data_IF_343015521816
#
_entry.id   IF_343015521816
#
_cell.length_a   1.000
_cell.length_b   1.000
_cell.length_c   1.000
_cell.angle_alpha   90.00
_cell.angle_beta   90.00
_cell.angle_gamma   90.00
#
_symmetry.space_group_name_H-M   'P 1'
#
loop_
_entity.id
_entity.type
_entity.pdbx_description
1 polymer ?
#
# COMPACT_ATOMS: atom_id res chain seq x y z
N UNK A 1 -7.59 11.60 -23.42
CA UNK A 1 -8.40 11.13 -22.06
C UNK A 1 -8.68 9.78 -22.35
N UNK A 2 -8.06 8.95 -21.58
CA UNK A 2 -8.13 7.40 -21.67
C UNK A 2 -7.77 6.87 -20.22
N UNK A 3 -8.51 7.21 -19.20
CA UNK A 3 -8.39 7.12 -17.42
C UNK A 3 -8.02 5.92 -17.47
N UNK A 4 -7.04 5.74 -16.63
CA UNK A 4 -6.32 4.12 -15.57
C UNK A 4 -7.49 3.33 -16.11
N UNK A 5 -7.22 2.73 -16.81
CA UNK A 5 -8.58 1.04 -16.68
C UNK A 5 -7.25 0.48 -16.00
N UNK A 6 -7.44 -0.07 -14.99
CA UNK A 6 -6.76 -1.08 -14.19
C UNK A 6 -7.23 -2.02 -14.48
N UNK A 7 -6.17 -2.77 -14.94
CA UNK A 7 -5.60 -4.26 -15.55
C UNK A 7 -6.99 -5.31 -15.07
N UNK A 8 -8.27 -4.86 -15.63
CA UNK A 8 -8.95 -6.05 -15.97
C UNK A 8 -10.14 -5.68 -17.18
N UNK A 9 -9.13 -5.73 -18.25
CA UNK A 9 -10.10 -5.84 -19.22
C UNK A 9 -11.10 -7.61 -19.31
N UNK A 10 -11.99 -7.96 -18.65
CA UNK A 10 -12.72 -8.74 -18.46
C UNK A 10 -13.64 -8.26 -19.07
N UNK A 11 -14.64 -9.47 -20.00
CA UNK A 11 -16.09 -9.03 -20.45
C UNK A 11 -16.63 -8.59 -18.77
N UNK A 12 -17.85 -8.28 -19.30
CA UNK A 12 -18.68 -7.78 -18.14
C UNK A 12 -19.42 -8.95 -17.44
N UNK A 13 -18.83 -9.04 -16.09
CA UNK A 13 -19.70 -9.96 -15.60
C UNK A 13 -21.19 -10.19 -14.66
N UNK A 14 -21.75 -10.87 -15.61
CA UNK A 14 -23.13 -10.85 -15.15
C UNK A 14 -23.65 -11.41 -14.60
N UNK A 15 -22.51 -12.45 -13.33
CA UNK A 15 -22.93 -13.58 -12.33
C UNK A 15 -21.72 -13.97 -12.12
N UNK A 16 -21.06 -13.69 -10.72
CA UNK A 16 -19.97 -14.53 -10.27
C UNK A 16 -20.28 -15.98 -9.66
N UNK A 17 -19.93 -16.83 -9.82
CA UNK A 17 -20.03 -17.86 -8.89
C UNK A 17 -19.08 -17.74 -7.74
N UNK A 18 -19.65 -18.18 -6.59
CA UNK A 18 -18.69 -17.97 -5.10
C UNK A 18 -17.81 -19.21 -5.39
N UNK A 19 -17.01 -19.41 -5.00
CA UNK A 19 -15.52 -20.03 -5.03
C UNK A 19 -16.16 -21.04 -3.90
N UNK A 20 -16.09 -20.41 -2.76
CA UNK A 20 -17.16 -21.41 -1.69
C UNK A 20 -18.41 -20.53 -1.41
N UNK A 21 -19.34 -21.91 -1.47
CA UNK A 21 -20.51 -21.41 -0.88
C UNK A 21 -20.77 -20.50 0.10
N UNK A 22 -21.62 -19.65 0.20
CA UNK A 22 -21.64 -18.59 1.62
C UNK A 22 -20.30 -17.82 2.20
N UNK A 23 -19.63 -17.89 1.13
CA UNK A 23 -18.37 -17.42 1.60
C UNK A 23 -17.06 -16.75 0.54
N UNK A 24 -16.73 -15.83 1.03
CA UNK A 24 -15.90 -14.68 0.14
C UNK A 24 -16.05 -13.51 0.31
N UNK A 25 -15.56 -12.49 -0.74
CA UNK A 25 -15.43 -10.64 -0.96
C UNK A 25 -15.48 -11.00 -2.47
N UNK A 26 -16.13 -10.32 -2.75
CA UNK A 26 -16.76 -9.62 -4.44
C UNK A 26 -15.96 -8.29 -4.19
N UNK A 27 -15.52 -7.31 -5.14
CA UNK A 27 -14.78 -6.26 -5.17
C UNK A 27 -15.51 -5.76 -6.68
N UNK A 28 -15.83 -4.63 -6.95
CA UNK A 28 -16.56 -4.18 -7.80
C UNK A 28 -16.64 -2.73 -7.86
N UNK A 29 -17.14 -2.16 -9.05
CA UNK A 29 -17.15 -0.77 -9.43
C UNK A 29 -18.49 -0.43 -9.30
N UNK A 30 -19.10 0.99 -9.49
CA UNK A 30 -20.22 1.50 -9.47
C UNK A 30 -20.17 1.85 -11.03
N UNK A 31 -20.96 1.65 -12.16
CA UNK A 31 -21.21 2.40 -13.48
C UNK A 31 -21.59 3.36 -13.16
N UNK A 32 -20.76 4.92 -13.08
CA UNK A 32 -21.22 6.37 -13.13
C UNK A 32 -22.58 6.63 -13.95
N UNK A 33 -22.60 5.71 -15.10
CA UNK A 33 -23.57 6.22 -16.08
C UNK A 33 -24.74 5.36 -15.96
N UNK A 34 -24.93 5.00 -14.42
CA UNK A 34 -26.59 5.03 -14.08
C UNK A 34 -26.99 6.21 -13.14
N UNK A 35 -27.78 6.59 -13.56
CA UNK A 35 -28.09 8.13 -12.85
C UNK A 35 -28.28 7.74 -11.11
N UNK A 36 -27.34 8.47 -10.20
CA UNK A 36 -27.37 7.93 -9.13
C UNK A 36 -28.75 8.04 -8.17
N UNK A 37 -30.19 8.39 -8.95
CA UNK A 37 -31.16 8.27 -8.62
C UNK A 37 -31.72 6.61 -8.12
N UNK A 38 -30.56 6.00 -8.89
CA UNK A 38 -31.14 4.52 -8.85
C UNK A 38 -29.92 3.58 -8.07
N UNK A 39 -30.50 2.66 -6.99
CA UNK A 39 -29.79 1.81 -6.10
C UNK A 39 -28.87 1.34 -6.92
N UNK A 40 -27.68 1.15 -6.36
CA UNK A 40 -26.63 0.04 -7.17
C UNK A 40 -26.68 -1.20 -6.40
N UNK A 41 -27.12 -2.39 -6.62
CA UNK A 41 -27.25 -3.73 -5.56
C UNK A 41 -26.06 -4.70 -5.75
N UNK A 42 -25.85 -5.48 -4.98
CA UNK A 42 -25.72 -6.72 -5.64
C UNK A 42 -26.02 -7.98 -5.04
N UNK A 43 -26.82 -9.36 -5.67
CA UNK A 43 -27.56 -9.99 -5.24
C UNK A 43 -27.02 -11.56 -5.03
N UNK A 44 -26.72 -11.66 -3.52
CA UNK A 44 -26.36 -13.06 -3.83
C UNK A 44 -27.44 -14.33 -3.63
N UNK A 45 -27.40 -14.98 -4.35
CA UNK A 45 -28.33 -16.11 -4.52
C UNK A 45 -28.23 -17.37 -4.37
N UNK A 46 -28.85 -18.47 -3.83
CA UNK A 46 -28.90 -20.02 -4.09
C UNK A 46 -28.64 -20.60 -5.17
N UNK A 47 -29.07 -21.89 -5.55
CA UNK A 47 -29.08 -22.46 -7.05
C UNK A 47 -30.42 -22.42 -7.56
N UNK A 48 -31.12 -22.38 -6.53
CA UNK A 48 -32.55 -22.14 -7.33
C UNK A 48 -33.33 -20.98 -7.95
N UNK A 49 -32.14 -19.89 -7.13
CA UNK A 49 -32.58 -18.51 -7.25
C UNK A 49 -33.51 -17.61 -6.60
N UNK A 50 -34.55 -18.96 -5.43
CA UNK A 50 -35.56 -18.59 -4.88
C UNK A 50 -35.24 -18.00 -3.57
N UNK A 51 -34.27 -17.94 -2.83
CA UNK A 51 -33.39 -17.30 -1.13
C UNK A 51 -32.15 -16.46 -2.09
N UNK A 52 -32.74 -15.22 -1.64
CA UNK A 52 -31.47 -14.29 -2.07
C UNK A 52 -31.08 -13.49 -0.75
N UNK A 53 -29.81 -12.89 -0.91
CA UNK A 53 -29.25 -11.76 0.35
C UNK A 53 -29.22 -10.26 -1.15
N UNK A 54 -29.42 -9.31 -0.66
CA UNK A 54 -29.25 -8.24 -1.47
C UNK A 54 -28.91 -7.20 -0.43
N UNK A 55 -27.70 -6.88 -1.34
CA UNK A 55 -26.95 -5.40 -0.44
C UNK A 55 -26.94 -4.25 -1.38
N UNK A 56 -27.36 -3.50 -1.19
CA UNK A 56 -28.17 -2.45 -1.91
C UNK A 56 -27.16 -0.84 -1.04
N UNK A 57 -26.24 -0.46 -2.73
CA UNK A 57 -25.73 0.46 -2.38
C UNK A 57 -26.59 2.02 -2.66
N UNK A 58 -26.66 3.32 -1.81
CA UNK A 58 -26.67 4.12 -1.87
C UNK A 58 -25.85 5.76 -1.65
N UNK A 59 -26.52 6.97 -1.85
CA UNK A 59 -25.41 8.19 -1.45
C UNK A 59 -24.94 8.08 0.10
N UNK A 60 -26.09 7.50 0.74
CA UNK A 60 -25.94 7.79 2.09
C UNK A 60 -25.66 6.60 3.13
N UNK A 61 -26.05 5.65 2.63
CA UNK A 61 -25.88 4.22 3.32
C UNK A 61 -25.88 2.91 2.51
N UNK A 62 -25.33 1.84 3.36
CA UNK A 62 -25.34 0.54 2.80
C UNK A 62 -26.41 -0.48 3.29
N UNK A 63 -27.32 -1.02 3.02
CA UNK A 63 -28.51 -1.66 3.22
C UNK A 63 -28.50 -3.32 2.77
N UNK A 64 -29.12 -4.42 3.98
CA UNK A 64 -29.17 -5.80 3.10
C UNK A 64 -30.46 -6.46 3.41
N UNK A 65 -30.63 -7.07 2.31
CA UNK A 65 -32.39 -7.35 2.44
C UNK A 65 -31.97 -8.29 2.45
N UNK A 66 -33.07 -9.31 2.83
CA UNK A 66 -33.07 -11.27 3.43
C UNK A 66 -34.34 -11.47 2.28
N UNK A 67 -34.25 -11.91 1.15
CA UNK A 67 -35.82 -12.24 0.26
C UNK A 67 -35.71 -14.32 0.81
N UNK A 68 -37.18 -14.64 0.32
CA UNK A 68 -38.37 -13.88 0.16
C UNK A 68 -38.93 -12.94 1.17
N UNK A 69 -38.27 -12.79 2.47
CA UNK A 69 -39.17 -11.80 3.59
C UNK A 69 -38.81 -10.33 3.26
N UNK A 70 -37.87 -10.28 2.60
CA UNK A 70 -38.07 -8.87 2.52
C UNK A 70 -37.68 -7.69 3.82
N UNK A 71 -36.84 -8.72 5.01
CA UNK A 71 -36.97 -7.95 6.20
C UNK A 71 -34.95 -6.99 5.77
N UNK A 72 -35.00 -5.73 6.39
CA UNK A 72 -34.45 -4.81 6.19
C UNK A 72 -32.63 -5.56 7.21
N UNK A 73 -32.04 -5.30 6.97
CA UNK A 73 -30.69 -5.59 8.29
C UNK A 73 -29.78 -4.36 8.12
N UNK A 74 -30.01 -3.98 9.25
CA UNK A 74 -29.87 -2.50 9.30
C UNK A 74 -28.85 -2.40 10.59
N UNK A 75 -28.16 -1.92 10.04
CA UNK A 75 -26.47 -1.39 10.85
C UNK A 75 -26.85 -0.15 11.40
N UNK A 76 -27.51 0.55 12.64
CA UNK A 76 -27.86 1.71 13.20
C UNK A 76 -26.51 2.30 13.06
N UNK A 77 -24.84 2.05 13.06
CA UNK A 77 -23.95 2.26 12.98
C UNK A 77 -23.51 3.24 11.19
N UNK A 78 -23.95 2.72 10.06
CA UNK A 78 -24.12 3.03 8.93
C UNK A 78 -24.38 4.65 8.42
N UNK A 79 -23.33 5.14 8.40
CA UNK A 79 -23.61 6.19 8.27
C UNK A 79 -22.96 6.93 6.62
N UNK A 80 -22.64 6.05 5.86
CA UNK A 80 -21.63 6.19 4.64
C UNK A 80 -22.08 5.37 3.77
N UNK A 81 -22.02 5.60 2.12
CA UNK A 81 -22.65 5.08 1.25
C UNK A 81 -21.61 5.31 0.50
N UNK A 82 -22.14 5.31 -1.01
CA UNK A 82 -21.54 5.83 -1.82
C UNK A 82 -20.57 7.06 -2.14
N UNK A 83 -19.54 6.64 -2.55
CA UNK A 83 -18.07 8.13 -2.88
C UNK A 83 -18.52 8.86 -3.67
N UNK A 84 -18.38 9.73 -3.73
CA UNK A 84 -18.36 10.66 -4.78
C UNK A 84 -17.15 10.81 -5.26
N UNK A 85 -15.99 10.97 -4.33
CA UNK A 85 -14.94 10.69 -5.32
C UNK A 85 -14.62 9.59 -6.31
N UNK A 86 -13.84 10.25 -7.31
CA UNK A 86 -13.43 9.57 -8.70
C UNK A 86 -12.31 8.52 -7.86
N UNK A 87 -12.54 7.57 -8.92
CA UNK A 87 -11.57 6.23 -8.48
C UNK A 87 -12.23 5.31 -7.44
N UNK A 88 -13.04 5.88 -6.55
CA UNK A 88 -13.71 5.10 -5.55
C UNK A 88 -13.97 3.20 -6.30
N UNK A 89 -13.81 2.09 -5.77
CA UNK A 89 -14.43 1.03 -5.76
C UNK A 89 -14.75 0.29 -4.44
N UNK A 90 -15.38 -1.13 -4.43
CA UNK A 90 -16.32 -1.48 -3.11
C UNK A 90 -16.53 -2.68 -3.11
N UNK A 91 -16.57 -2.91 -2.21
CA UNK A 91 -16.22 -4.64 -1.61
C UNK A 91 -17.40 -4.86 -0.98
N UNK A 92 -17.98 -6.55 -0.82
CA UNK A 92 -18.69 -7.03 -0.19
C UNK A 92 -18.00 -8.08 0.35
N UNK A 93 -17.88 -8.47 1.40
CA UNK A 93 -17.63 -9.71 2.32
C UNK A 93 -18.50 -10.38 3.15
N UNK A 94 -18.81 -11.74 2.64
CA UNK A 94 -19.70 -12.76 2.92
C UNK A 94 -19.06 -13.77 3.76
N UNK A 95 -19.55 -14.37 5.31
CA UNK A 95 -18.90 -15.09 6.09
C UNK A 95 -20.23 -15.85 6.47
N UNK A 96 -20.23 -17.07 6.16
CA UNK A 96 -21.35 -17.77 6.43
C UNK A 96 -21.08 -18.64 7.79
N UNK A 97 -19.66 -18.93 8.23
CA UNK A 97 -18.87 -19.49 9.54
C UNK A 97 -19.24 -18.56 11.08
N UNK A 98 -19.24 -17.14 10.66
CA UNK A 98 -19.25 -16.15 11.62
C UNK A 98 -20.62 -15.63 11.60
N UNK A 99 -21.20 -15.71 10.41
CA UNK A 99 -22.52 -15.65 9.80
C UNK A 99 -22.38 -13.46 9.58
N UNK A 100 -21.78 -13.38 9.40
CA UNK A 100 -21.33 -11.85 9.27
C UNK A 100 -21.41 -11.33 7.43
N UNK A 101 -21.94 -10.05 7.38
CA UNK A 101 -21.45 -9.47 6.28
C UNK A 101 -20.64 -8.24 6.79
N UNK A 102 -19.93 -7.71 5.48
CA UNK A 102 -19.51 -6.91 5.80
C UNK A 102 -19.54 -5.70 4.47
N UNK A 103 -19.16 -4.97 4.20
CA UNK A 103 -19.23 -4.15 2.99
C UNK A 103 -18.27 -2.91 3.54
N UNK A 104 -17.65 -2.39 2.51
CA UNK A 104 -16.61 -1.08 2.32
C UNK A 104 -16.37 -0.78 1.25
N UNK A 105 -15.18 0.34 1.36
CA UNK A 105 -14.77 0.78 0.05
C UNK A 105 -13.58 0.98 0.23
N UNK A 106 -12.86 0.72 -1.15
CA UNK A 106 -11.28 0.52 -1.60
C UNK A 106 -10.76 -0.66 -1.20
N UNK A 107 -9.59 -0.40 -0.16
CA UNK A 107 -8.97 -1.75 -0.11
C UNK A 107 -10.16 -2.73 0.62
N UNK A 108 -10.33 -4.25 0.60
CA UNK A 108 -11.19 -5.29 0.89
C UNK A 108 -10.44 -5.66 2.26
N UNK A 109 -10.51 -5.03 3.43
CA UNK A 109 -9.73 -4.45 5.00
C UNK A 109 -10.93 -4.12 5.34
N UNK A 110 -11.05 -4.91 6.87
CA UNK A 110 -11.58 -3.81 7.88
C UNK A 110 -11.42 -3.00 8.10
N UNK A 111 -10.62 -2.74 8.10
CA UNK A 111 -10.78 -1.04 8.44
C UNK A 111 -11.33 -0.31 7.38
N UNK A 112 -11.83 -0.67 6.38
CA UNK A 112 -12.20 0.18 4.92
C UNK A 112 -13.49 -0.30 4.85
N UNK A 113 -14.53 -0.99 6.44
CA UNK A 113 -15.32 -0.99 5.90
C UNK A 113 -16.65 -0.13 6.90
N UNK A 114 -17.55 0.21 5.46
CA UNK A 114 -18.80 1.03 6.32
C UNK A 114 -19.72 0.47 6.64
N UNK A 115 -19.90 -0.61 6.61
CA UNK A 115 -20.86 -1.64 6.53
C UNK A 115 -20.64 -2.95 7.11
N UNK A 116 -21.79 -3.51 8.81
CA UNK A 116 -21.40 -4.42 9.50
C UNK A 116 -22.26 -4.96 9.95
N UNK A 117 -22.64 -5.85 9.72
CA UNK A 117 -24.02 -6.95 10.32
C UNK A 117 -23.52 -8.60 10.58
N UNK A 118 -24.30 -8.71 12.10
CA UNK A 118 -24.22 -9.79 12.40
C UNK A 118 -25.50 -10.46 12.36
N UNK A 119 -25.91 -11.65 11.69
CA UNK A 119 -27.10 -12.45 11.35
C UNK A 119 -26.80 -13.31 12.62
N UNK A 120 -28.17 -13.88 12.90
CA UNK A 120 -28.61 -14.15 13.78
C UNK A 120 -29.16 -16.01 13.22
N UNK A 121 -28.55 -17.21 13.75
CA UNK A 121 -29.24 -18.58 12.95
C UNK A 121 -29.51 -18.55 12.00
N UNK A 122 -28.81 -17.88 10.69
CA UNK A 122 -29.12 -17.69 9.39
C UNK A 122 -28.06 -18.48 8.70
N UNK A 123 -27.07 -19.38 9.58
CA UNK A 123 -25.96 -19.77 9.04
C UNK A 123 -26.02 -20.71 7.73
N UNK A 124 -27.09 -21.94 7.95
CA UNK A 124 -27.90 -22.57 6.69
C UNK A 124 -28.15 -21.59 5.44
N UNK A 125 -28.77 -20.29 5.82
CA UNK A 125 -29.21 -19.82 4.54
C UNK A 125 -27.97 -19.13 3.64
N UNK A 126 -27.20 -18.20 4.56
CA UNK A 126 -25.72 -18.11 4.30
C UNK A 126 -24.79 -19.05 3.36
N UNK A 127 -24.91 -20.22 4.01
CA UNK A 127 -24.10 -21.52 3.40
C UNK A 127 -24.71 -22.02 1.71
N UNK A 128 -26.13 -21.80 1.31
CA UNK A 128 -26.88 -21.86 0.62
C UNK A 128 -26.47 -21.32 -0.65
N UNK A 129 -26.19 -19.89 -0.31
CA UNK A 129 -25.75 -18.74 -1.03
C UNK A 129 -24.40 -18.87 -2.13
N UNK A 130 -24.54 -19.01 -3.94
CA UNK A 130 -23.61 -19.54 -4.49
C UNK A 130 -22.89 -18.60 -5.53
N UNK A 131 -23.96 -17.42 -5.92
CA UNK A 131 -24.00 -16.70 -6.98
C UNK A 131 -24.41 -15.47 -6.88
N UNK A 132 -23.46 -14.56 -6.99
CA UNK A 132 -23.54 -13.25 -6.91
C UNK A 132 -23.98 -12.27 -7.88
N UNK A 133 -25.00 -11.81 -8.51
CA UNK A 133 -25.20 -10.94 -9.61
C UNK A 133 -25.57 -9.67 -8.97
N UNK A 134 -24.80 -8.84 -10.31
CA UNK A 134 -24.46 -7.38 -9.82
C UNK A 134 -26.10 -6.68 -10.96
N UNK A 135 -26.41 -5.43 -10.16
CA UNK A 135 -27.25 -4.60 -10.63
C UNK A 135 -26.91 -3.34 -10.31
N UNK A 136 -26.51 -2.63 -11.78
CA UNK A 136 -25.98 -1.26 -11.61
C UNK A 136 -24.07 -1.32 -11.41
N UNK A 137 -24.08 -1.93 -11.14
CA UNK A 137 -22.07 -2.10 -10.93
C UNK A 137 -21.62 -3.33 -11.77
N UNK A 138 -19.85 -3.16 -11.85
CA UNK A 138 -19.33 -4.56 -12.65
C UNK A 138 -18.63 -5.08 -11.46
N UNK A 139 -18.63 -6.07 -11.54
CA UNK A 139 -17.65 -6.78 -10.29
C UNK A 139 -15.96 -7.40 -11.14
N UNK A 140 -15.01 -6.23 -10.15
CA UNK A 140 -14.19 -6.64 -10.86
C UNK A 140 -13.21 -7.87 -10.71
N UNK A 141 -13.52 -8.39 -8.76
CA UNK A 141 -12.80 -9.83 -9.09
C UNK A 141 -13.44 -10.03 -7.42
N UNK A 142 -13.17 -12.17 -7.82
CA UNK A 142 -13.45 -12.53 -6.58
C UNK A 142 -12.82 -12.69 -5.69
N UNK A 143 -12.63 -13.07 -4.23
CA UNK A 143 -11.73 -13.61 -3.38
C UNK A 143 -12.16 -14.85 -2.75
N UNK A 144 -11.89 -16.08 -2.15
CA UNK A 144 -12.12 -17.08 -1.99
C UNK A 144 -12.81 -16.63 -0.76
N UNK A 145 -11.84 -15.84 0.63
CA UNK A 145 -12.24 -15.65 1.59
C UNK A 145 -12.99 -14.34 2.44
N UNK A 146 -13.30 -14.35 3.13
CA UNK A 146 -14.28 -13.25 3.64
C UNK A 146 -13.16 -12.23 4.42
N UNK A 147 -13.47 -11.34 4.46
CA UNK A 147 -12.63 -10.26 5.41
C UNK A 147 -13.30 -10.20 6.85
N UNK A 148 -12.07 -11.39 7.85
CA UNK A 148 -12.75 -11.60 9.35
C UNK A 148 -11.83 -11.18 9.97
N UNK A 149 -10.52 -10.37 9.65
CA UNK A 149 -9.90 -9.74 10.91
C UNK A 149 -8.92 -8.20 10.31
N UNK A 150 -7.81 -7.20 11.29
CA UNK A 150 -7.00 -6.57 10.62
C UNK A 150 -6.13 -6.75 9.90
N UNK A 151 -5.39 -6.18 9.07
CA UNK A 151 -4.12 -6.68 8.31
C UNK A 151 -2.89 -5.54 9.11
N UNK A 152 -2.05 -6.25 9.78
CA UNK A 152 -1.04 -5.48 10.46
C UNK A 152 -0.18 -4.55 9.19
N UNK A 153 0.25 -3.51 9.40
CA UNK A 153 1.18 -2.65 8.58
C UNK A 153 2.74 -3.56 9.16
N UNK A 154 3.24 -3.28 9.96
CA UNK A 154 4.23 -3.94 10.39
C UNK A 154 4.61 -5.73 10.07
N UNK A 155 5.85 -5.49 9.68
CA UNK A 155 6.13 -7.31 9.43
C UNK A 155 7.41 -7.24 10.56
N UNK A 156 7.06 -8.32 11.06
CA UNK A 156 8.43 -8.95 12.22
C UNK A 156 8.27 -10.51 11.84
N UNK A 157 10.12 -11.15 11.87
CA UNK A 157 10.38 -11.77 11.44
C UNK A 157 9.81 -13.33 12.51
N UNK A 158 8.83 -14.24 12.51
CA UNK A 158 8.30 -15.20 12.78
C UNK A 158 8.84 -15.98 14.00
N UNK A 159 10.51 -15.64 14.01
CA UNK A 159 11.39 -16.31 15.25
C UNK A 159 11.21 -15.06 16.60
N UNK A 160 10.62 -13.70 15.96
CA UNK A 160 10.96 -12.65 16.76
C UNK A 160 9.20 -12.31 17.38
N UNK A 161 8.48 -13.25 16.88
CA UNK A 161 7.15 -12.76 17.30
C UNK A 161 7.09 -13.66 18.82
N UNK A 162 6.39 -12.36 19.72
CA UNK A 162 5.76 -13.20 21.13
C UNK A 162 4.08 -13.47 21.13
N UNK A 163 3.74 -14.32 21.61
CA UNK A 163 2.99 -14.27 21.92
C UNK A 163 1.62 -13.19 21.86
N UNK A 164 1.95 -12.30 22.64
CA UNK A 164 1.09 -10.71 22.72
C UNK A 164 1.02 -10.38 21.65
N UNK A 165 2.23 -10.13 20.40
CA UNK A 165 1.94 -9.80 19.49
C UNK A 165 1.25 -10.28 18.80
N UNK A 166 0.97 -11.66 18.90
CA UNK A 166 -0.19 -12.54 17.94
C UNK A 166 -1.46 -12.11 18.88
N UNK A 167 -1.24 -12.24 19.73
CA UNK A 167 -2.69 -11.70 20.64
C UNK A 167 -3.61 -10.64 20.16
N UNK A 168 -2.67 -9.30 19.88
CA UNK A 168 -2.61 -8.02 19.90
C UNK A 168 -3.23 -7.87 18.65
N UNK A 169 -2.53 -8.81 17.62
CA UNK A 169 -2.71 -8.76 16.48
C UNK A 169 -1.94 -7.51 15.36
N UNK A 170 -0.75 -7.36 16.24
CA UNK A 170 -0.36 -5.87 15.63
C UNK A 170 1.03 -5.92 14.94
N UNK A 171 1.30 -7.07 14.32
CA UNK A 171 1.85 -7.38 13.47
C UNK A 171 1.89 -8.68 12.34
N UNK A 172 2.24 -8.22 11.26
CA UNK A 172 1.81 -9.55 9.99
C UNK A 172 3.46 -10.27 10.19
N UNK A 173 3.39 -12.01 10.37
CA UNK A 173 4.46 -12.79 10.61
C UNK A 173 4.73 -12.66 9.12
N UNK A 174 6.15 -12.61 8.84
CA UNK A 174 6.87 -12.89 7.55
C UNK A 174 6.39 -14.28 6.66
N UNK A 175 5.97 -14.95 7.41
CA UNK A 175 5.72 -16.32 7.10
C UNK A 175 4.60 -16.01 6.30
N UNK A 176 3.62 -15.15 6.82
CA UNK A 176 1.81 -14.74 6.25
C UNK A 176 1.58 -13.79 5.12
N UNK A 177 2.52 -13.44 4.87
CA UNK A 177 3.17 -12.35 3.64
C UNK A 177 2.48 -13.50 2.21
N UNK A 178 2.92 -13.08 1.26
CA UNK A 178 2.43 -13.24 -0.01
C UNK A 178 3.97 -14.43 -0.55
N UNK A 179 4.20 -14.85 -1.39
CA UNK A 179 5.31 -15.68 -1.64
C UNK A 179 6.30 -14.79 -2.41
N UNK A 180 5.63 -13.40 -3.39
CA UNK A 180 6.36 -12.42 -3.77
C UNK A 180 7.29 -11.73 -2.44
N UNK A 181 5.67 -10.52 -1.87
CA UNK A 181 6.08 -10.11 -0.21
C UNK A 181 7.37 -11.34 0.37
N UNK A 182 7.35 -12.54 0.82
CA UNK A 182 8.13 -12.81 1.47
C UNK A 182 9.70 -13.23 0.84
N UNK A 183 9.89 -13.22 -0.67
CA UNK A 183 10.99 -13.09 -1.36
C UNK A 183 11.33 -11.59 -1.28
N UNK A 184 10.45 -10.63 -1.47
CA UNK A 184 11.45 -8.98 -0.69
C UNK A 184 11.63 -8.87 0.39
N UNK A 185 10.74 -9.16 1.15
CA UNK A 185 11.48 -9.47 2.94
C UNK A 185 12.61 -9.53 2.49
N UNK A 186 12.58 -11.09 2.30
CA UNK A 186 14.59 -12.07 2.91
C UNK A 186 15.07 -11.17 2.04
N UNK A 187 15.31 -10.53 1.08
CA UNK A 187 16.11 -9.31 0.32
C UNK A 187 16.52 -8.15 1.19
N UNK A 188 15.69 -7.56 2.01
CA UNK A 188 16.22 -6.46 2.49
C UNK A 188 16.23 -6.81 4.18
N UNK A 189 15.57 -7.93 5.10
CA UNK A 189 15.71 -7.98 6.02
C UNK A 189 17.02 -8.28 6.83
N UNK A 190 18.16 -8.64 5.75
CA UNK A 190 19.17 -9.17 6.33
C UNK A 190 20.15 -7.97 7.33
N UNK A 191 21.37 -8.48 8.13
CA UNK A 191 21.93 -7.50 8.31
C UNK A 191 23.11 -6.62 7.93
N UNK A 192 23.45 -7.02 6.68
CA UNK A 192 24.33 -6.30 5.78
C UNK A 192 23.73 -5.43 5.21
N UNK A 193 22.63 -4.76 5.52
CA UNK A 193 22.06 -3.07 5.03
C UNK A 193 22.55 -2.15 6.16
N UNK A 194 23.93 -1.62 6.31
CA UNK A 194 24.27 -1.27 7.14
C UNK A 194 25.31 0.19 6.50
N UNK A 195 24.24 1.60 7.03
CA UNK A 195 24.53 2.48 6.60
C UNK A 195 26.32 2.85 6.79
N UNK A 196 26.68 2.73 8.55
CA UNK A 196 28.21 2.82 8.89
C UNK A 196 28.71 1.74 8.87
N UNK A 197 29.53 1.93 7.77
CA UNK A 197 30.41 1.06 7.32
C UNK A 197 31.85 1.24 7.78
N UNK A 198 33.20 0.25 8.13
CA UNK A 198 34.13 0.68 8.57
C UNK A 198 35.17 1.85 7.82
N UNK A 199 34.96 1.50 6.61
CA UNK A 199 35.41 2.35 5.27
C UNK A 199 34.47 4.31 5.43
N UNK A 200 33.40 3.93 5.73
CA UNK A 200 32.74 5.02 5.68
C UNK A 200 31.80 5.44 7.10
N UNK A 201 32.31 5.45 8.12
CA UNK A 201 31.14 5.40 9.38
C UNK A 201 29.99 6.60 9.64
N UNK A 202 30.51 7.94 9.33
CA UNK A 202 29.75 8.72 9.03
C UNK A 202 29.11 9.24 7.82
N UNK A 203 28.48 8.11 7.19
CA UNK A 203 27.81 8.15 5.98
C UNK A 203 26.39 8.57 6.23
N UNK A 204 25.69 8.44 7.22
CA UNK A 204 24.42 9.26 7.68
C UNK A 204 24.82 10.95 7.69
N UNK A 205 25.81 11.84 8.41
CA UNK A 205 26.19 12.14 8.91
C UNK A 205 26.49 13.31 7.36
N UNK A 206 27.15 12.39 6.56
CA UNK A 206 27.62 13.31 5.22
C UNK A 206 26.27 13.97 4.78
N UNK A 207 25.48 12.68 4.26
CA UNK A 207 23.91 12.56 3.81
C UNK A 207 23.48 13.96 4.36
N UNK A 208 23.73 14.33 5.84
CA UNK A 208 22.97 15.37 6.55
C UNK A 208 23.60 16.38 6.15
N UNK A 209 24.74 16.58 5.98
CA UNK A 209 25.31 17.95 5.88
C UNK A 209 25.43 18.29 4.06
N UNK A 210 25.28 17.08 3.48
CA UNK A 210 24.85 17.66 2.03
C UNK A 210 23.53 18.05 1.81
N UNK A 211 22.40 17.70 2.60
CA UNK A 211 21.19 18.30 2.45
C UNK A 211 21.25 20.28 3.10
N UNK A 212 22.11 20.00 4.33
CA UNK A 212 21.90 21.29 4.68
C UNK A 212 22.14 22.02 4.22
N UNK A 213 23.60 21.63 3.72
CA UNK A 213 24.54 22.95 2.88
C UNK A 213 24.12 23.25 1.40
N UNK A 214 23.80 24.48 0.55
CA UNK A 214 23.60 25.10 -0.03
C UNK A 214 24.76 25.03 -1.16
N UNK A 215 24.79 24.27 -2.27
CA UNK A 215 25.83 24.19 -3.17
C UNK A 215 26.48 22.67 -3.32
N UNK A 216 25.84 22.15 -2.48
CA UNK A 216 26.22 20.45 -2.52
C UNK A 216 25.24 19.40 -2.65
N UNK A 217 25.74 17.95 -3.48
CA UNK A 217 24.80 17.56 -4.53
C UNK A 217 23.11 17.36 -3.63
N UNK A 218 22.94 16.95 -2.63
CA UNK A 218 21.84 16.67 -1.90
C UNK A 218 20.77 17.73 -1.80
N UNK A 219 21.55 19.19 -1.42
CA UNK A 219 20.94 20.40 -1.25
C UNK A 219 20.42 20.83 -2.49
N UNK A 220 21.62 20.63 -3.82
CA UNK A 220 20.63 21.39 -5.10
C UNK A 220 19.37 20.37 -5.86
N UNK A 221 20.00 18.85 -5.26
CA UNK A 221 19.13 17.75 -6.24
C UNK A 221 17.58 17.76 -5.55
N UNK A 222 17.63 17.56 -4.32
CA UNK A 222 16.15 18.58 -3.77
C UNK A 222 15.69 19.86 -4.36
N UNK A 223 16.03 20.58 -4.49
CA UNK A 223 15.91 21.79 -4.92
C UNK A 223 15.37 21.70 -7.00
N UNK A 224 15.87 21.20 -7.39
CA UNK A 224 15.04 20.44 -8.50
C UNK A 224 14.21 20.05 -8.78
N UNK A 225 14.40 18.94 -8.00
CA UNK A 225 12.83 18.39 -7.30
C UNK A 225 11.58 19.08 -6.94
N UNK A 226 11.40 19.92 -6.17
CA UNK A 226 10.66 20.59 -5.95
C UNK A 226 9.58 21.40 -6.69
N UNK A 227 9.77 20.72 -8.23
CA UNK A 227 8.76 20.93 -9.21
C UNK A 227 8.08 19.27 -9.51
N UNK A 228 8.95 18.18 -8.98
CA UNK A 228 8.75 17.11 -9.83
C UNK A 228 7.05 16.67 -10.05
N UNK A 229 6.46 17.44 -8.73
CA UNK A 229 4.63 16.52 -8.63
C UNK A 229 3.69 17.81 -8.58
N UNK A 230 4.32 18.84 -9.47
CA UNK A 230 3.36 19.55 -9.77
C UNK A 230 3.59 20.89 -9.63
N UNK A 231 2.52 21.44 -8.44
CA UNK A 231 3.25 22.86 -8.24
C UNK A 231 4.30 23.29 -6.96
N UNK A 232 5.29 23.98 -7.34
CA UNK A 232 6.54 24.03 -6.35
C UNK A 232 6.75 23.50 -5.28
N UNK A 233 6.84 22.63 -4.72
CA UNK A 233 6.44 22.39 -3.38
C UNK A 233 8.30 21.53 -2.91
N UNK A 234 8.73 22.45 -1.73
CA UNK A 234 10.40 21.85 -1.50
C UNK A 234 10.26 20.89 -0.51
N UNK A 235 9.05 20.83 0.30
CA UNK A 235 8.66 19.60 1.52
C UNK A 235 8.15 18.03 0.38
N UNK A 236 7.95 18.40 -0.68
CA UNK A 236 7.14 17.65 -1.29
C UNK A 236 8.63 16.57 -2.16
N UNK A 237 9.06 16.31 -0.99
CA UNK A 237 10.60 16.10 -2.46
C UNK A 237 11.19 14.74 -1.47
N UNK A 238 12.06 13.82 -2.53
CA UNK A 238 13.14 13.00 -1.44
C UNK A 238 13.79 12.55 -2.46
N UNK A 239 14.86 11.95 -2.14
CA UNK A 239 16.23 11.28 -3.13
C UNK A 239 15.77 10.00 -3.23
N UNK A 240 16.02 9.41 -4.52
CA UNK A 240 15.94 8.18 -4.91
C UNK A 240 17.24 7.12 -5.37
N UNK A 241 18.34 6.44 -4.64
CA UNK A 241 19.55 6.46 -4.85
C UNK A 241 19.57 4.72 -5.28
N UNK A 242 19.75 4.48 -6.47
CA UNK A 242 19.49 2.56 -6.95
C UNK A 242 20.80 2.11 -6.30
N UNK A 243 20.31 0.89 -5.67
CA UNK A 243 21.80 -0.17 -5.34
C UNK A 243 21.65 -1.05 -6.22
N UNK A 244 20.72 -1.17 -7.21
CA UNK A 244 20.77 -2.32 -8.18
C UNK A 244 19.62 -2.42 -8.46
N UNK A 245 19.26 -2.79 -9.58
CA UNK A 245 18.47 -3.45 -10.56
C UNK A 245 17.93 -4.61 -11.02
N UNK A 246 19.12 -5.51 -10.81
CA UNK A 246 18.43 -6.48 -11.42
C UNK A 246 19.57 -7.97 -10.69
N UNK A 247 19.09 -8.33 -9.73
CA UNK A 247 19.37 -9.17 -9.07
C UNK A 247 18.68 -10.66 -9.26
N UNK A 248 19.29 -11.41 -10.80
CA UNK A 248 18.88 -12.90 -11.20
C UNK A 248 18.11 -12.13 -12.21
N UNK A 249 16.86 -13.29 -12.76
CA UNK A 249 16.36 -12.98 -13.94
C UNK A 249 15.45 -11.68 -13.83
N UNK A 250 15.09 -11.27 -15.33
CA UNK A 250 14.87 -9.81 -15.87
C UNK A 250 13.25 -10.15 -15.25
N UNK A 251 12.54 -9.45 -15.12
CA UNK A 251 13.18 -8.15 -14.35
C UNK A 251 14.38 -7.60 -13.56
N UNK A 252 14.04 -9.05 -12.79
CA UNK A 252 14.76 -8.98 -11.90
C UNK A 252 13.76 -8.20 -9.94
N UNK A 253 14.72 -7.68 -9.80
CA UNK A 253 14.54 -6.49 -7.99
C UNK A 253 14.94 -5.85 -7.64
N UNK A 254 14.47 -4.84 -8.17
CA UNK A 254 15.45 -3.16 -7.72
C UNK A 254 15.24 -3.15 -6.65
N UNK A 255 16.37 -2.61 -5.80
CA UNK A 255 17.25 -2.08 -4.78
C UNK A 255 17.12 -0.78 -4.65
N UNK A 256 16.07 0.04 -4.14
CA UNK A 256 16.01 1.76 -3.82
C UNK A 256 16.29 1.72 -2.41
N UNK A 257 17.16 2.85 -2.44
CA UNK A 257 17.35 4.05 -0.69
C UNK A 257 16.57 5.11 -1.08
N UNK A 258 15.70 5.72 -0.23
CA UNK A 258 15.14 6.81 -0.33
C UNK A 258 15.87 7.47 1.20
N UNK A 259 15.97 8.58 0.76
CA UNK A 259 16.19 9.95 1.59
C UNK A 259 15.16 10.49 1.79
N UNK A 260 15.15 11.08 2.81
CA UNK A 260 13.87 11.82 3.66
C UNK A 260 14.07 12.99 4.35
N UNK A 261 14.94 14.22 4.14
CA UNK A 261 15.12 14.77 4.71
C UNK A 261 13.62 15.72 5.76
N UNK A 262 13.78 16.14 6.99
CA UNK A 262 12.83 16.48 8.27
C UNK A 262 11.80 17.32 7.53
N UNK A 263 10.62 16.83 7.84
CA UNK A 263 9.25 17.55 6.91
C UNK A 263 8.85 16.57 5.81
N UNK A 264 10.33 16.46 5.43
CA UNK A 264 9.34 16.17 3.66
C UNK A 264 8.84 14.77 3.73
N UNK A 265 8.14 14.45 2.55
CA UNK A 265 7.08 13.42 2.38
C UNK A 265 6.84 13.34 0.63
N UNK A 266 6.35 12.48 0.23
CA UNK A 266 5.68 12.02 -0.79
C UNK A 266 4.26 12.41 -1.07
N UNK A 267 3.39 12.65 -2.33
CA UNK A 267 2.62 12.66 -3.07
C UNK A 267 1.73 11.07 -2.13
N UNK A 268 0.31 11.18 -2.40
CA UNK A 268 -0.50 10.71 -2.03
C UNK A 268 -0.15 9.40 -3.32
N UNK A 269 0.34 8.72 -3.58
CA UNK A 269 0.36 7.71 -4.73
C UNK A 269 -0.09 5.92 -4.25
N UNK A 270 -0.02 5.48 -5.48
CA UNK A 270 0.13 3.42 -5.71
C UNK A 270 1.31 3.27 -6.30
N UNK A 271 1.48 2.01 -6.88
CA UNK A 271 2.37 0.99 -6.96
C UNK A 271 2.34 0.30 -8.17
N UNK A 272 1.21 0.98 -8.90
CA UNK A 272 0.92 -0.02 -10.26
C UNK A 272 0.53 -1.31 -10.20
N UNK A 273 -0.15 -1.85 -8.85
CA UNK A 273 0.35 -3.50 -8.10
C UNK A 273 1.31 -4.67 -8.36
N UNK A 274 2.41 -4.13 -7.79
CA UNK A 274 3.57 -3.99 -7.48
C UNK A 274 3.25 -4.79 -6.40
N UNK A 275 3.94 -5.62 -5.84
CA UNK A 275 4.68 -5.91 -4.33
C UNK A 275 6.24 -4.83 -3.92
N UNK A 276 5.94 -4.66 -2.28
CA UNK A 276 7.20 -4.28 -2.15
C UNK A 276 7.43 -4.30 -0.60
N UNK A 277 8.79 -4.35 -0.15
CA UNK A 277 8.98 -4.39 1.22
C UNK A 277 10.03 -3.20 1.63
N UNK A 278 9.90 -2.62 2.34
CA UNK A 278 10.23 -0.94 2.90
C UNK A 278 10.89 -1.49 4.27
N UNK A 279 11.90 -1.33 4.61
CA UNK A 279 12.55 -0.93 6.05
C UNK A 279 13.39 0.23 6.56
N UNK A 280 13.22 0.72 6.91
CA UNK A 280 13.90 1.63 7.63
C UNK A 280 15.17 1.66 8.30
N UNK A 281 15.98 2.50 7.73
CA UNK A 281 17.76 1.95 7.95
C UNK A 281 17.88 3.13 9.04
N UNK A 282 17.48 4.38 8.89
CA UNK A 282 18.13 5.60 9.97
C UNK A 282 16.72 5.93 10.55
N UNK A 283 16.36 7.25 11.29
CA UNK A 283 14.95 7.82 11.73
C UNK A 283 14.02 6.91 11.96
N UNK A 284 13.02 7.47 11.65
CA UNK A 284 11.73 7.04 11.49
C UNK A 284 10.79 8.02 10.23
N UNK A 285 10.00 6.90 9.44
CA UNK A 285 9.19 7.36 8.63
C UNK A 285 7.57 7.37 9.18
N UNK A 286 6.43 8.18 8.51
CA UNK A 286 4.90 8.10 8.86
C UNK A 286 4.37 7.72 7.49
N UNK A 287 3.92 6.26 8.04
CA UNK A 287 3.03 6.25 6.56
C UNK A 287 1.40 6.23 6.51
N UNK A 288 1.11 6.39 5.92
CA UNK A 288 -0.76 7.00 5.85
C UNK A 288 -1.42 6.10 4.55
N UNK A 289 -2.16 5.20 5.02
CA UNK A 289 -2.84 4.46 3.75
C UNK A 289 -4.22 5.08 3.34
N UNK A 290 -4.83 4.85 2.02
CA UNK A 290 -5.76 5.25 1.73
C UNK A 290 -6.62 4.35 1.07
N UNK A 291 -7.92 4.19 0.65
CA UNK A 291 -8.75 3.10 0.68
C UNK A 291 -8.77 2.98 -0.74
N UNK A 292 -8.22 4.42 -1.51
CA UNK A 292 -8.02 4.16 -2.59
C UNK A 292 -7.60 5.56 -3.17
N UNK A 293 -6.93 5.80 -4.44
CA UNK A 293 -6.42 7.25 -5.20
C UNK A 293 -7.37 8.16 -5.51
N UNK A 294 -7.45 9.25 -4.00
CA UNK A 294 -8.71 10.08 -4.68
C UNK A 294 -9.27 10.19 -3.00
N UNK A 295 -9.00 9.26 -2.26
CA UNK A 295 -10.01 9.16 -1.03
C UNK A 295 -9.34 10.50 0.00
N UNK A 296 -10.42 11.21 0.22
CA UNK A 296 -9.85 12.34 1.17
C UNK A 296 -9.16 11.93 2.51
N UNK A 297 -9.42 10.83 3.20
CA UNK A 297 -8.87 10.66 4.63
C UNK A 297 -8.24 9.83 4.42
N UNK A 298 -6.92 9.36 5.29
CA UNK A 298 -6.21 8.10 5.58
C UNK A 298 -6.84 7.02 6.31
N UNK A 299 -7.09 5.70 6.27
CA UNK A 299 -7.80 4.61 7.14
C UNK A 299 -6.84 4.21 8.13
N UNK A 300 -5.45 4.58 7.99
CA UNK A 300 -4.53 4.03 8.93
C UNK A 300 -3.48 5.18 8.74
N UNK A 301 -2.46 5.42 10.00
CA UNK A 301 -1.26 6.05 9.80
C UNK A 301 -0.80 5.26 11.18
N UNK A 302 0.74 4.58 10.63
CA UNK A 302 1.56 4.27 11.78
C UNK A 302 3.16 4.84 11.46
N UNK A 303 4.08 5.21 12.33
CA UNK A 303 5.20 5.48 12.19
C UNK A 303 6.13 4.45 12.43
N UNK A 304 6.80 4.32 11.77
CA UNK A 304 8.36 3.14 11.64
C UNK A 304 9.23 3.46 11.81
N UNK A 305 10.24 2.97 12.49
CA UNK A 305 11.33 3.36 13.41
C UNK A 305 12.55 2.72 12.83
N UNK A 306 13.93 2.96 13.14
CA UNK A 306 14.88 2.17 12.58
C UNK A 306 14.79 1.25 13.00
N UNK A 307 14.96 -0.36 12.12
CA UNK A 307 14.78 -1.54 11.57
C UNK A 307 13.00 -1.76 11.58
N UNK A 308 12.42 -1.35 11.74
CA UNK A 308 10.84 -1.55 11.23
C UNK A 308 10.70 -1.68 10.21
N UNK A 309 10.37 -2.96 9.65
CA UNK A 309 9.72 -3.46 8.28
C UNK A 309 8.18 -3.22 8.17
N UNK A 310 7.49 -2.52 6.84
CA UNK A 310 6.30 -2.35 5.92
C UNK A 310 6.37 -3.24 4.74
N UNK A 311 4.92 -3.16 4.44
CA UNK A 311 4.72 -4.07 3.41
C UNK A 311 3.48 -3.53 2.02
N UNK A 312 3.80 -3.94 1.10
CA UNK A 312 2.97 -3.29 0.13
C UNK A 312 2.69 -4.77 -0.85
N UNK A 313 1.07 -5.23 -1.16
CA UNK A 313 1.09 -6.17 -2.13
C UNK A 313 0.15 -5.49 -3.02
N UNK A 314 -0.21 -6.43 -4.03
CA UNK A 314 -1.02 -6.02 -5.83
C UNK A 314 -2.52 -5.42 -4.59
N UNK A 315 -3.48 -6.43 -3.81
CA UNK A 315 -4.26 -6.25 -3.30
C UNK A 315 -4.29 -4.98 -2.16
N UNK A 316 -3.22 -4.86 -1.16
CA UNK A 316 -3.45 -4.34 0.10
C UNK A 316 -2.11 -3.24 0.08
N UNK A 317 -2.80 -2.20 1.06
CA UNK A 317 -1.75 -1.13 1.17
C UNK A 317 -0.71 -0.22 -0.05
N UNK A 318 -1.60 -0.55 -1.47
CA UNK A 318 -1.63 0.56 -2.27
C UNK A 318 -1.38 1.33 -2.54
N UNK A 319 -2.30 2.30 -1.94
CA UNK A 319 -2.31 3.91 -2.07
C UNK A 319 -2.08 4.40 -0.10
N UNK A 320 -0.68 4.79 -0.63
CA UNK A 320 -0.05 5.55 0.73
C UNK A 320 0.43 6.70 0.48
N UNK A 321 0.86 7.24 1.27
CA UNK A 321 2.04 8.75 1.57
C UNK A 321 2.51 8.42 2.78
N UNK A 322 3.99 8.52 2.32
CA UNK A 322 5.19 8.75 3.40
C UNK A 322 5.31 10.08 3.62
N UNK A 323 5.53 10.36 5.49
CA UNK A 323 6.25 11.45 5.34
C UNK A 323 7.42 11.23 6.87
N UNK A 324 8.57 12.03 6.66
CA UNK A 324 9.39 11.94 7.58
C UNK A 324 8.55 13.22 8.86
N UNK A 325 8.02 12.93 9.84
CA UNK A 325 7.77 13.86 11.22
C UNK A 325 9.14 14.52 11.85
N UNK A 326 9.98 14.23 11.84
CA UNK A 326 11.17 14.63 12.75
C UNK A 326 11.53 15.95 12.03
N UNK A 327 11.63 16.65 13.11
CA UNK A 327 12.31 18.57 12.29
C UNK A 327 13.88 18.15 12.38
N UNK A 328 14.33 17.35 12.67
CA UNK A 328 15.97 17.01 12.70
C UNK A 328 16.62 16.42 12.42
N UNK A 329 15.82 14.93 12.31
CA UNK A 329 16.79 13.94 11.69
C UNK A 329 16.23 13.16 10.39
N UNK A 330 17.42 13.24 9.41
CA UNK A 330 16.83 12.33 8.24
C UNK A 330 16.25 11.29 8.35
N UNK A 331 15.25 10.85 7.64
CA UNK A 331 14.80 9.16 6.99
C UNK A 331 15.34 8.76 6.20
N UNK A 332 16.20 7.38 6.08
CA UNK A 332 16.60 6.93 4.98
C UNK A 332 15.76 5.27 5.20
N UNK A 333 15.40 4.67 4.25
CA UNK A 333 14.48 3.66 3.94
C UNK A 333 15.22 2.68 3.06
N UNK A 334 15.50 1.10 2.88
CA UNK A 334 15.68 0.85 1.50
C UNK A 334 14.04 0.16 1.19
N UNK A 335 13.95 -0.40 0.42
CA UNK A 335 12.83 -0.68 -0.61
C UNK A 335 13.52 -1.89 -1.44
N UNK A 336 12.45 -2.66 -2.11
CA UNK A 336 12.84 -3.59 -2.91
C UNK A 336 11.15 -4.05 -3.43
N UNK A 337 11.49 -3.73 -5.06
CA UNK A 337 9.66 -4.15 -5.62
C UNK A 337 10.06 -5.55 -6.74
N UNK A 338 8.33 -6.07 -6.66
CA UNK A 338 8.48 -7.26 -8.00
C UNK A 338 7.02 -7.24 -8.03
N UNK A 339 6.66 -7.37 -9.20
CA UNK A 339 5.40 -8.19 -9.71
C UNK A 339 5.14 -9.14 -9.51
N UNK A 340 4.04 -9.78 -9.24
CA UNK A 340 3.44 -10.83 -9.06
C UNK A 340 3.93 -11.80 -10.42
N UNK A 341 4.45 -13.27 -10.81
CA UNK A 341 4.72 -14.09 -11.58
C UNK A 341 3.67 -14.13 -12.71
N UNK A 342 2.53 -13.92 -12.14
CA UNK A 342 1.28 -13.92 -12.79
C UNK A 342 0.73 -12.22 -13.33
N UNK A 343 1.44 -11.49 -13.31
CA UNK A 343 1.55 -10.23 -13.99
C UNK A 343 2.12 -9.76 -15.32
N UNK A 344 1.31 -10.04 -16.19
CA UNK A 344 2.28 -9.95 -17.42
C UNK A 344 2.04 -8.65 -17.93
N UNK A 345 1.44 -7.19 -17.86
CA UNK A 345 1.19 -6.41 -18.30
C UNK A 345 1.29 -5.51 -16.81
N UNK A 346 2.35 -5.23 -16.84
CA UNK A 346 2.75 -3.66 -15.89
C UNK A 346 2.70 -2.49 -16.60
N UNK A 347 3.20 -1.39 -15.54
CA UNK A 347 3.36 -0.29 -16.43
C UNK A 347 4.68 0.50 -15.49
N UNK A 348 5.34 1.29 -16.39
CA UNK A 348 6.75 1.84 -16.19
C UNK A 348 6.36 2.90 -14.76
N UNK A 349 5.34 3.29 -14.74
CA UNK A 349 4.72 4.30 -13.86
C UNK A 349 3.76 4.58 -12.78
N UNK A 350 3.87 4.60 -11.49
CA UNK A 350 2.88 5.11 -10.58
C UNK A 350 1.98 6.28 -10.59
N UNK A 351 0.50 5.93 -10.20
CA UNK A 351 0.05 7.00 -10.46
C UNK A 351 -0.56 8.05 -9.25
N UNK A 352 -0.35 8.97 -8.77
CA UNK A 352 -0.03 10.02 -7.56
C UNK A 352 -0.85 11.06 -8.01
N UNK A 353 -1.44 11.82 -6.61
CA UNK A 353 -2.65 12.72 -6.51
C UNK A 353 -1.41 14.04 -6.76
N UNK A 354 -1.91 14.64 -7.33
CA UNK A 354 -1.14 16.41 -7.42
C UNK A 354 -1.73 17.27 -6.99
N UNK A 355 -1.21 18.41 -6.21
CA UNK A 355 -1.71 19.08 -5.27
C UNK A 355 -3.43 19.72 -5.53
N UNK A 356 -3.81 19.99 -7.16
CA UNK A 356 -5.23 20.05 -7.42
C UNK A 356 -6.13 19.12 -7.33
N UNK A 357 -5.63 17.77 -6.50
CA UNK A 357 -6.40 16.03 -6.54
C UNK A 357 -6.53 15.66 -7.91
N UNK A 358 -5.56 15.99 -8.56
CA UNK A 358 -5.94 15.08 -10.00
C UNK A 358 -5.20 14.39 -9.91
N UNK A 359 -5.41 13.50 -10.63
CA UNK A 359 -4.41 11.94 -11.16
C UNK A 359 -3.20 11.81 -11.99
N UNK A 360 -2.14 12.34 -11.71
CA UNK A 360 -1.24 12.56 -12.93
C UNK A 360 0.13 11.12 -12.46
N UNK A 361 0.83 10.97 -13.80
CA UNK A 361 1.79 9.67 -13.79
C UNK A 361 3.53 10.30 -13.22
N UNK A 362 3.81 9.09 -12.60
CA UNK A 362 5.09 9.67 -12.44
C UNK A 362 5.68 8.44 -12.25
N UNK A 363 6.93 8.37 -13.15
CA UNK A 363 8.28 7.14 -13.51
C UNK A 363 9.68 7.05 -12.48
N UNK A 364 9.54 6.19 -11.24
CA UNK A 364 10.29 6.67 -10.28
C UNK A 364 11.58 6.68 -10.49
N UNK A 365 12.45 7.66 -11.52
CA UNK A 365 13.54 7.83 -11.72
C UNK A 365 14.54 7.26 -10.45
N UNK A 366 15.82 7.14 -11.27
CA UNK A 366 17.01 7.03 -9.78
C UNK A 366 17.87 8.40 -9.74
N UNK A 367 17.69 8.87 -8.46
CA UNK A 367 18.61 10.44 -9.09
C UNK A 367 20.25 10.21 -9.21
N UNK A 368 20.51 8.87 -8.44
CA UNK A 368 22.38 8.67 -8.73
C UNK A 368 21.86 7.21 -8.08
N UNK A 369 23.16 6.68 -8.52
CA UNK A 369 23.91 4.92 -8.28
C UNK A 369 24.85 4.74 -7.05
N UNK A 370 24.39 4.25 -6.59
CA UNK A 370 24.87 4.13 -4.64
C UNK A 370 26.04 4.39 -4.94
N UNK A 371 26.85 3.37 -5.36
CA UNK A 371 27.91 3.96 -5.06
C UNK A 371 28.73 5.03 -5.61
N UNK A 372 28.78 5.76 -6.61
CA UNK A 372 28.68 7.22 -7.23
C UNK A 372 27.91 7.72 -5.69
N UNK A 373 26.78 8.32 -5.72
CA UNK A 373 26.41 8.72 -4.47
C UNK A 373 27.36 8.64 -3.21
N UNK A 374 27.69 7.06 -2.56
CA UNK A 374 28.59 7.10 -1.18
C UNK A 374 30.27 7.64 -1.68
N UNK A 375 30.62 7.62 -3.10
CA UNK A 375 31.89 8.55 -3.13
C UNK A 375 31.63 10.02 -3.18
N UNK A 376 30.66 10.55 -3.77
CA UNK A 376 30.13 12.01 -3.63
C UNK A 376 29.96 12.47 -2.22
N UNK A 377 29.15 11.45 -1.50
CA UNK A 377 29.33 12.08 0.30
C UNK A 377 30.48 12.19 1.24
N UNK A 378 31.44 10.53 0.52
CA UNK A 378 33.09 10.39 1.33
C UNK A 378 33.65 11.74 0.83
N UNK A 379 33.57 12.36 -0.46
CA UNK A 379 34.52 13.70 -0.88
C UNK A 379 34.17 15.17 -0.38
N UNK A 380 32.28 15.12 -0.33
CA UNK A 380 32.10 16.50 0.60
C UNK A 380 32.27 16.46 2.14
N UNK A 381 32.30 15.04 2.61
CA UNK A 381 32.57 15.16 4.29
C UNK A 381 33.94 15.15 4.20
N UNK A 382 35.00 14.66 3.35
CA UNK A 382 36.25 14.98 3.79
C UNK A 382 36.80 16.76 3.45
N UNK A 383 35.90 16.45 2.57
CA UNK A 383 36.09 18.51 2.36
C UNK A 383 36.04 19.20 3.45
N UNK A 384 34.67 18.93 4.20
CA UNK A 384 34.41 19.42 4.89
C UNK A 384 34.79 19.37 6.33
N UNK A 385 35.51 18.22 6.70
CA UNK A 385 36.17 17.95 8.10
C UNK A 385 37.89 18.07 8.21
N UNK A 386 38.72 18.05 6.64
CA UNK A 386 39.54 17.58 6.25
C UNK A 386 40.48 16.23 7.07
N UNK A 387 39.21 15.25 7.16
CA UNK A 387 39.69 13.74 7.65
C UNK A 387 39.11 12.52 6.98
N UNK A 388 40.23 11.86 6.21
CA UNK A 388 40.14 10.77 5.60
C UNK A 388 40.54 9.61 6.47
N UNK A 389 39.09 9.10 6.79
CA UNK A 389 39.03 8.06 7.25
C UNK A 389 40.03 6.69 7.20
N UNK A 390 40.56 6.52 6.14
CA UNK A 390 41.28 5.80 5.48
C UNK A 390 42.63 5.57 5.62
N UNK A 391 43.03 6.54 6.20
CA UNK A 391 44.56 7.46 6.78
C UNK A 391 44.17 6.89 8.32
N UNK A 392 43.36 6.64 9.12
CA UNK A 392 43.23 6.10 10.48
C UNK A 392 43.35 4.76 10.50
N UNK A 393 42.55 4.13 9.49
CA UNK A 393 42.50 2.50 9.46
C UNK A 393 44.02 2.20 9.42
N UNK A 394 45.06 2.80 8.38
CA UNK A 394 46.59 2.27 7.91
C UNK A 394 46.97 2.55 9.35
N UNK A 395 46.98 3.34 10.10
CA UNK A 395 47.64 3.58 11.17
C UNK A 395 47.27 2.42 12.67
N UNK A 396 46.20 1.82 12.41
CA UNK A 396 45.41 1.35 13.78
C UNK A 396 45.81 -0.36 13.16
N UNK A 397 45.90 -0.74 12.27
CA UNK A 397 46.62 -1.95 11.47
C UNK A 397 47.97 -1.97 10.57
N UNK A 398 48.60 -1.35 10.93
CA UNK A 398 49.95 -2.01 9.99
C UNK A 398 50.21 -3.06 9.95
N UNK A 399 50.47 -3.91 8.69
CA UNK A 399 50.88 -4.82 7.92
C UNK A 399 52.17 -5.72 8.35
#
# INVERSE_FOLDING_TARGET
>A
MRGAKALFLGAQIDAAKLIVAGQGTVLFDVNVDVDVSGACSLHFTDVSGESSLAIEFSEKHVQAHLYPSGEPLIDTNNTKGLSSQKGAYYWISLDAQNQRIHAGVGEARKETAIYSFQLKNQKAFLESLTTAKPRGLQIRSLLRDPITGSVPLAVKPTDALTMDDIAAGTYMPAANLSLTSQKLYNCISGRQFNLATPDFPDFVKAIEYSIATPGRWCYERLKEKANEFGKPNPEETYLRITLGENNGESPGIPYVMEIWPPGHFSPIHNHGGSSAVIRVLNGAINVSLFPFLGAPEAFATSLFKKEDVTWISPALNQVHQLKNLSTKDTCITIQCYMYETSDTKHYDYFDYLDADQAVQKFEPDSDMEFLSFKALMKAEWIEKTGKDNLSRWFRIHPF
#
